data_IF_646731086834
#
_entry.id   IF_646731086834
#
_cell.length_a   1.000
_cell.length_b   1.000
_cell.length_c   1.000
_cell.angle_alpha   90.00
_cell.angle_beta   90.00
_cell.angle_gamma   90.00
#
_symmetry.space_group_name_H-M   'P 1'
#
loop_
_entity.id
_entity.type
_entity.pdbx_description
1 polymer ?
#
# COMPACT_ATOMS: atom_id res chain seq x y z
N UNK A 1 26.41 -14.64 8.08
CA UNK A 1 25.28 -13.39 8.32
C UNK A 1 24.31 -14.06 8.61
N UNK A 2 23.96 -13.89 10.17
CA UNK A 2 22.49 -14.61 10.51
C UNK A 2 21.20 -13.56 10.08
N UNK A 3 20.60 -14.14 8.96
CA UNK A 3 19.58 -13.55 8.11
C UNK A 3 18.29 -13.36 9.25
N UNK A 4 18.35 -12.23 9.99
CA UNK A 4 17.33 -11.68 11.47
C UNK A 4 16.27 -11.55 10.33
N UNK A 5 15.21 -12.39 9.70
CA UNK A 5 13.69 -12.51 9.38
C UNK A 5 12.83 -12.50 10.01
N UNK A 6 12.45 -11.26 10.20
CA UNK A 6 11.82 -10.68 11.22
C UNK A 6 10.93 -9.48 11.34
N UNK A 7 9.67 -9.47 10.78
CA UNK A 7 9.24 -8.80 10.54
C UNK A 7 8.68 -8.17 11.51
N UNK A 8 8.46 -6.71 11.52
CA UNK A 8 7.66 -5.98 12.59
C UNK A 8 6.34 -6.19 12.72
N UNK A 9 6.23 -6.35 13.93
CA UNK A 9 4.20 -6.91 14.25
C UNK A 9 3.71 -5.20 14.68
N UNK A 10 3.02 -4.33 14.60
CA UNK A 10 2.07 -3.29 15.18
C UNK A 10 0.84 -3.79 15.48
N UNK A 11 0.47 -3.86 16.55
CA UNK A 11 -0.62 -4.63 16.88
C UNK A 11 -1.62 -3.02 17.78
N UNK A 12 -3.02 -2.84 17.04
CA UNK A 12 -3.28 -2.29 17.48
C UNK A 12 -5.22 -2.23 17.77
N UNK A 13 -5.33 -1.89 18.84
CA UNK A 13 -6.24 -2.23 19.72
C UNK A 13 -7.55 -1.59 20.21
N UNK A 14 -8.73 -2.29 19.55
CA UNK A 14 -10.09 -0.82 20.14
C UNK A 14 -9.38 0.46 19.40
N UNK A 15 -9.55 0.82 17.98
CA UNK A 15 -8.79 1.75 17.33
C UNK A 15 -10.51 2.55 17.30
N UNK A 16 -9.98 4.33 17.60
CA UNK A 16 -11.34 5.06 17.67
C UNK A 16 -12.14 4.83 16.39
N UNK A 17 -11.09 4.87 15.17
CA UNK A 17 -11.88 4.58 13.93
C UNK A 17 -10.82 3.47 12.93
N UNK A 18 -11.84 3.64 12.10
CA UNK A 18 -10.84 2.07 11.13
C UNK A 18 -9.65 3.44 10.07
N UNK A 19 -10.12 4.50 10.40
CA UNK A 19 -8.90 5.42 9.61
C UNK A 19 -7.92 5.16 9.95
N UNK A 20 -7.53 5.24 11.93
CA UNK A 20 -6.66 5.13 12.41
C UNK A 20 -5.71 3.98 12.30
N UNK A 21 -6.40 3.34 12.23
CA UNK A 21 -5.98 1.77 11.76
C UNK A 21 -5.14 2.09 10.04
N UNK A 22 -5.92 2.11 9.07
CA UNK A 22 -5.64 2.85 7.95
C UNK A 22 -4.56 3.58 7.93
N UNK A 23 -4.48 4.56 8.55
CA UNK A 23 -3.10 5.34 8.55
C UNK A 23 -1.50 5.23 8.94
N UNK A 24 -1.56 3.92 10.36
CA UNK A 24 -0.88 2.89 10.24
C UNK A 24 -0.52 2.17 9.31
N UNK A 25 -1.60 1.25 8.96
CA UNK A 25 -1.16 0.15 8.01
C UNK A 25 -0.44 1.14 6.55
N UNK A 26 -0.71 2.06 5.94
CA UNK A 26 0.07 2.76 5.32
C UNK A 26 0.95 3.55 5.50
N UNK A 27 1.26 3.98 6.69
CA UNK A 27 2.70 3.92 7.16
C UNK A 27 3.84 3.27 7.33
N UNK A 28 3.17 2.01 7.45
CA UNK A 28 4.30 0.85 7.67
C UNK A 28 4.45 0.48 6.12
N UNK A 29 3.18 0.58 5.06
CA UNK A 29 3.82 -0.04 3.71
C UNK A 29 4.83 1.24 3.15
N UNK A 30 4.87 2.65 3.45
CA UNK A 30 5.33 3.34 3.01
C UNK A 30 6.94 3.61 3.82
N UNK A 31 6.77 3.19 4.66
CA UNK A 31 8.19 2.80 5.29
C UNK A 31 8.89 1.57 5.07
N UNK A 32 8.25 0.74 4.95
CA UNK A 32 8.57 -1.10 4.80
C UNK A 32 8.75 -1.89 3.59
N UNK A 33 7.88 -1.12 2.92
CA UNK A 33 7.29 -1.81 1.58
C UNK A 33 5.97 -2.91 1.54
N UNK A 34 6.00 -3.93 0.75
CA UNK A 34 5.42 -5.40 0.39
C UNK A 34 5.33 -5.98 1.37
N UNK A 35 6.86 -6.47 1.88
CA UNK A 35 7.05 -7.28 3.30
C UNK A 35 7.67 -6.64 4.40
N UNK A 36 8.20 -7.94 5.52
CA UNK A 36 9.35 -7.09 6.89
C UNK A 36 7.91 -6.55 7.60
N UNK A 37 6.64 -6.50 7.30
CA UNK A 37 5.67 -6.32 8.86
C UNK A 37 4.09 -6.82 8.81
N UNK A 38 3.79 -6.66 9.79
CA UNK A 38 2.58 -7.35 10.18
C UNK A 38 1.67 -6.16 11.24
N UNK A 39 0.49 -5.74 10.83
CA UNK A 39 -0.72 -5.36 11.52
C UNK A 39 -1.53 -5.77 12.11
N UNK A 40 -1.52 -6.14 13.39
CA UNK A 40 -3.08 -7.19 13.69
C UNK A 40 -4.10 -6.11 14.67
N UNK A 41 -4.95 -6.12 14.34
CA UNK A 41 -6.67 -4.64 14.84
C UNK A 41 -7.25 -5.42 15.21
N UNK A 42 -7.40 -5.71 16.47
CA UNK A 42 -7.91 -6.31 17.25
C UNK A 42 -9.68 -5.47 17.81
N UNK A 43 -10.60 -5.77 17.88
CA UNK A 43 -11.76 -5.25 18.16
C UNK A 43 -12.26 -4.96 17.17
N UNK A 44 -12.47 -4.91 15.82
CA UNK A 44 -13.43 -4.44 14.92
C UNK A 44 -13.60 -5.69 13.71
N UNK A 45 -14.13 -7.24 14.04
CA UNK A 45 -14.49 -8.06 13.77
C UNK A 45 -13.50 -9.32 13.27
N UNK A 46 -13.72 -10.31 12.49
CA UNK A 46 -13.14 -11.20 11.80
C UNK A 46 -12.84 -11.21 10.61
N UNK A 47 -13.04 -10.27 9.65
CA UNK A 47 -12.83 -9.95 8.13
C UNK A 47 -12.30 -8.50 8.44
N UNK A 48 -11.49 -8.76 7.05
CA UNK A 48 -10.42 -7.40 7.31
C UNK A 48 -11.81 -6.43 6.31
N UNK A 49 -12.03 -5.10 7.09
CA UNK A 49 -13.10 -3.90 6.61
C UNK A 49 -12.43 -3.51 5.26
N UNK A 50 -13.19 -3.86 3.99
CA UNK A 50 -12.99 -3.01 2.79
C UNK A 50 -12.84 -1.37 3.29
N UNK A 51 -13.24 -1.00 4.20
CA UNK A 51 -13.25 0.52 4.42
C UNK A 51 -11.73 0.83 4.93
N UNK A 52 -10.77 -0.22 5.52
CA UNK A 52 -9.89 -0.09 5.68
C UNK A 52 -8.86 -0.18 4.82
N UNK A 53 -9.18 -0.94 4.06
CA UNK A 53 -8.43 -0.96 2.84
C UNK A 53 -8.33 -0.17 1.72
N UNK A 54 -9.40 0.78 1.93
CA UNK A 54 -9.57 1.68 0.69
C UNK A 54 -9.30 2.92 1.41
N UNK A 55 -9.06 3.33 2.81
CA UNK A 55 -8.50 4.04 3.67
C UNK A 55 -7.13 4.31 3.21
N UNK A 56 -6.43 2.98 3.74
CA UNK A 56 -4.97 2.16 3.89
C UNK A 56 -4.32 2.87 2.39
N UNK A 57 -5.07 2.94 0.95
CA UNK A 57 -4.39 2.91 -0.03
C UNK A 57 -3.56 1.86 -0.51
N UNK A 58 -3.48 0.49 0.22
CA UNK A 58 -2.25 -0.55 0.32
C UNK A 58 -2.69 -1.18 -1.10
N UNK A 59 -2.29 -1.82 -2.27
CA UNK A 59 -2.16 -2.90 -2.66
C UNK A 59 -3.15 -4.16 -2.01
N UNK A 60 -4.26 -4.65 -2.78
CA UNK A 60 -5.30 -5.80 -2.05
C UNK A 60 -4.47 -6.82 -1.73
N UNK A 61 -3.10 -7.61 -2.49
CA UNK A 61 -2.38 -8.18 -2.32
C UNK A 61 -1.33 -8.61 -0.56
N UNK A 62 -1.05 -6.90 -0.45
CA UNK A 62 -0.20 -6.67 0.38
C UNK A 62 -1.38 -6.60 1.92
N UNK A 63 -2.24 -5.64 1.92
CA UNK A 63 -2.95 -6.19 2.57
C UNK A 63 -3.69 -7.25 3.06
N UNK A 64 -4.47 -8.43 2.17
CA UNK A 64 -4.42 -9.57 2.61
C UNK A 64 -3.20 -10.50 3.12
N UNK A 65 -2.30 -9.91 3.12
CA UNK A 65 -0.57 -10.68 3.40
C UNK A 65 -0.24 -10.49 4.84
N UNK A 66 -0.30 -8.68 4.97
CA UNK A 66 0.28 -8.41 6.42
C UNK A 66 -0.83 -8.08 7.84
N UNK A 67 -2.47 -7.44 6.83
CA UNK A 67 -3.09 -7.28 8.02
C UNK A 67 -3.91 -8.17 8.50
N UNK A 68 -4.08 -8.39 9.80
CA UNK A 68 -4.82 -9.33 10.30
C UNK A 68 -5.97 -8.91 11.64
N UNK A 69 -6.93 -9.30 11.39
CA UNK A 69 -8.13 -8.28 12.77
C UNK A 69 -8.16 -9.68 14.06
N UNK A 70 -7.48 -10.70 14.03
CA UNK A 70 -7.20 -11.00 15.05
C UNK A 70 -5.85 -11.74 15.23
N UNK A 71 -5.67 -11.78 16.67
CA UNK A 71 -3.74 -12.04 17.18
C UNK A 71 -3.73 -13.67 17.12
N UNK A 72 -3.12 -14.16 16.37
CA UNK A 72 -2.76 -15.62 16.45
C UNK A 72 -1.96 -16.60 17.54
N UNK A 73 -0.58 -15.43 18.09
CA UNK A 73 -0.36 -16.03 18.98
C UNK A 73 0.71 -14.54 19.47
N UNK A 74 1.50 -14.05 20.86
CA UNK A 74 1.79 -13.20 21.19
C UNK A 74 3.10 -12.85 20.43
N UNK A 75 3.66 -11.69 20.66
CA UNK A 75 4.61 -10.51 19.29
C UNK A 75 5.91 -11.66 19.97
N UNK A 76 6.92 -11.88 18.99
CA UNK A 76 8.16 -11.65 19.87
C UNK A 76 8.88 -10.50 19.84
N UNK A 77 9.39 -10.71 21.27
CA UNK A 77 10.23 -9.16 21.98
C UNK A 77 11.23 -8.97 21.11
N UNK A 78 11.86 -7.60 21.02
CA UNK A 78 11.63 -6.61 22.32
C UNK A 78 9.81 -5.87 21.52
N UNK A 79 9.17 -5.95 22.41
CA UNK A 79 7.40 -5.62 22.32
C UNK A 79 7.64 -3.95 23.19
N UNK A 80 7.08 -3.02 22.51
CA UNK A 80 6.92 -1.68 22.76
C UNK A 80 5.38 -1.35 23.19
N UNK A 81 5.05 -0.37 23.76
CA UNK A 81 3.77 0.18 24.01
C UNK A 81 3.73 1.78 23.99
N UNK A 82 3.41 1.83 22.64
CA UNK A 82 2.99 3.23 22.55
C UNK A 82 2.01 4.25 23.26
N UNK A 83 2.75 5.32 24.29
CA UNK A 83 2.18 5.90 25.04
C UNK A 83 3.33 7.04 24.92
N UNK A 84 2.72 8.54 25.19
CA UNK A 84 2.79 9.47 25.47
C UNK A 84 3.98 9.78 26.08
N UNK A 85 3.93 9.35 27.52
CA UNK A 85 4.54 9.58 28.36
C UNK A 85 5.60 8.63 28.95
N UNK A 86 5.40 7.62 28.03
CA UNK A 86 7.02 6.44 28.13
C UNK A 86 8.31 6.96 27.92
N UNK A 87 9.33 6.42 27.50
CA UNK A 87 10.69 6.54 27.02
C UNK A 87 10.88 7.03 25.78
N UNK A 88 11.52 8.12 25.16
CA UNK A 88 11.63 8.47 24.34
C UNK A 88 12.45 7.29 22.83
N UNK A 89 11.95 7.08 21.81
CA UNK A 89 12.15 6.71 21.30
C UNK A 89 13.44 6.06 20.95
N UNK A 90 14.00 7.36 19.92
CA UNK A 90 15.82 7.72 20.06
C UNK A 90 16.21 7.10 21.26
N UNK A 91 16.14 6.64 22.66
CA UNK A 91 16.82 6.50 23.10
C UNK A 91 17.44 4.74 23.12
N UNK A 92 15.99 3.97 22.34
CA UNK A 92 16.20 2.28 22.37
C UNK A 92 16.83 2.22 21.02
N UNK A 93 16.84 0.55 21.38
CA UNK A 93 16.73 -0.27 20.17
C UNK A 93 15.62 -0.41 19.33
N UNK A 94 15.41 -0.89 18.03
CA UNK A 94 14.57 -1.28 17.02
C UNK A 94 13.80 -2.09 17.49
N UNK A 95 12.38 -2.19 18.19
CA UNK A 95 11.11 -3.12 18.06
C UNK A 95 10.98 -3.91 17.36
N UNK A 96 10.86 -5.35 17.99
CA UNK A 96 9.59 -6.26 16.72
C UNK A 96 8.47 -5.76 17.02
N UNK A 97 7.98 -5.47 18.01
CA UNK A 97 6.58 -5.42 17.81
C UNK A 97 6.28 -4.37 18.53
N UNK A 98 5.18 -3.49 18.26
CA UNK A 98 4.72 -2.08 18.87
C UNK A 98 3.13 -2.40 19.05
N UNK A 99 3.12 -2.41 20.41
CA UNK A 99 1.54 -2.10 20.78
C UNK A 99 0.88 -1.13 20.85
N UNK A 100 -0.23 -0.38 20.37
CA UNK A 100 -1.16 0.69 20.28
C UNK A 100 -2.36 0.26 20.82
N UNK A 101 -2.34 0.64 21.81
CA UNK A 101 -3.94 0.27 22.85
C UNK A 101 -4.36 1.22 23.24
N UNK A 102 -5.01 2.22 22.17
CA UNK A 102 -6.66 2.92 22.52
C UNK A 102 -7.26 2.64 23.81
N UNK A 103 -7.43 1.68 24.75
CA UNK A 103 -8.29 0.83 25.92
C UNK A 103 -7.34 0.76 26.97
N UNK A 104 -6.06 0.90 26.90
CA UNK A 104 -5.23 0.85 28.33
C UNK A 104 -5.18 -0.29 29.03
N UNK A 105 -5.77 -1.10 28.31
CA UNK A 105 -6.47 -2.71 29.69
C UNK A 105 -5.81 -3.59 28.72
N UNK A 106 -5.43 -3.57 27.15
CA UNK A 106 -4.61 -4.66 26.73
C UNK A 106 -3.12 -5.17 26.58
N UNK A 107 -2.51 -3.77 26.36
CA UNK A 107 -0.98 -3.53 26.68
C UNK A 107 -1.07 -4.27 28.13
N UNK A 108 -1.16 -4.27 29.26
CA UNK A 108 -0.93 -4.60 30.41
C UNK A 108 -1.08 -6.04 30.38
N UNK A 109 -1.10 -7.00 29.35
CA UNK A 109 -1.26 -8.35 29.40
C UNK A 109 0.42 -8.71 29.20
N UNK A 110 1.04 -7.74 28.44
CA UNK A 110 2.72 -8.08 28.16
C UNK A 110 3.48 -7.51 29.07
N UNK A 111 4.27 -8.60 29.62
CA UNK A 111 4.97 -8.18 31.28
C UNK A 111 6.61 -7.45 30.85
N UNK A 112 7.01 -7.88 29.98
CA UNK A 112 8.14 -7.63 29.21
C UNK A 112 8.22 -5.80 28.48
N UNK A 113 7.24 -5.96 28.15
CA UNK A 113 6.96 -4.15 27.44
C UNK A 113 7.18 -3.54 27.74
N UNK A 114 7.41 -2.09 27.51
CA UNK A 114 7.89 -0.98 27.76
C UNK A 114 7.11 0.09 27.10
N UNK A 115 7.06 1.05 27.82
CA UNK A 115 6.32 1.90 27.46
C UNK A 115 6.84 3.30 26.33
N UNK A 116 6.95 3.47 25.35
CA UNK A 116 7.71 4.28 24.33
C UNK A 116 7.16 5.37 23.99
N UNK A 117 7.90 6.54 23.98
CA UNK A 117 7.04 8.02 23.24
C UNK A 117 7.93 7.99 21.88
N UNK A 118 7.16 8.20 20.50
CA UNK A 118 7.98 9.31 19.93
C UNK A 118 8.23 10.67 20.17
N UNK A 119 6.93 11.64 19.55
CA UNK A 119 7.37 13.02 19.85
C UNK A 119 6.90 13.88 20.85
N UNK A 120 5.75 12.76 21.85
CA UNK A 120 5.10 13.36 22.70
C UNK A 120 3.80 14.72 22.50
N UNK A 121 2.79 14.01 21.92
CA UNK A 121 1.66 14.25 21.04
C UNK A 121 0.51 13.59 21.90
N UNK A 122 -0.31 14.52 22.10
CA UNK A 122 -1.71 14.15 22.42
C UNK A 122 -2.61 12.90 21.96
N UNK A 123 -1.95 12.31 20.71
CA UNK A 123 -2.85 11.38 19.99
C UNK A 123 -2.01 9.94 19.87
N UNK A 124 -2.43 8.92 20.13
CA UNK A 124 -1.56 7.54 20.33
C UNK A 124 -1.45 6.90 18.94
N UNK A 125 -2.56 7.59 17.73
CA UNK A 125 -1.78 6.92 16.60
C UNK A 125 -0.68 8.18 16.09
N UNK A 126 -0.32 9.24 16.25
CA UNK A 126 0.65 10.24 15.78
C UNK A 126 1.15 9.87 16.87
N UNK A 127 1.79 9.23 18.08
CA UNK A 127 2.53 8.26 18.67
C UNK A 127 3.23 7.43 17.94
N UNK A 128 2.18 6.57 17.51
CA UNK A 128 2.78 5.23 16.55
C UNK A 128 3.40 5.35 15.17
N UNK A 129 3.03 6.91 14.50
CA UNK A 129 3.88 6.89 13.25
C UNK A 129 5.18 7.64 13.55
N UNK A 130 5.39 8.26 14.69
CA UNK A 130 6.32 8.87 15.19
C UNK A 130 7.46 8.13 15.29
N UNK A 131 6.85 6.97 16.05
CA UNK A 131 7.65 5.67 16.62
C UNK A 131 8.13 4.58 15.27
N UNK A 132 7.10 4.74 14.66
CA UNK A 132 7.18 3.75 13.39
C UNK A 132 8.58 4.72 12.65
N UNK A 133 8.16 5.89 12.13
CA UNK A 133 9.17 6.69 11.54
C UNK A 133 10.51 6.94 12.31
N UNK A 134 10.85 6.90 13.50
CA UNK A 134 11.73 7.26 14.47
C UNK A 134 12.86 6.24 14.01
N UNK A 135 12.18 4.96 14.45
CA UNK A 135 12.61 3.25 14.24
C UNK A 135 12.87 3.03 12.84
N UNK A 136 12.13 3.13 11.65
CA UNK A 136 12.42 2.84 10.60
C UNK A 136 12.49 3.16 9.04
N UNK A 137 12.28 4.95 9.64
CA UNK A 137 12.36 6.02 8.75
C UNK A 137 13.27 6.74 8.57
N UNK A 138 13.86 7.40 9.91
CA UNK A 138 14.91 8.17 10.42
C UNK A 138 16.29 7.92 10.52
N UNK A 139 16.12 6.31 10.53
CA UNK A 139 17.37 5.52 10.81
C UNK A 139 17.99 4.89 9.54
N UNK A 140 17.07 5.34 8.21
CA UNK A 140 17.23 4.43 7.41
C UNK A 140 16.60 5.15 6.16
N UNK A 141 18.00 5.69 5.34
CA UNK A 141 17.79 7.09 4.57
C UNK A 141 16.75 6.91 3.12
N UNK A 142 15.94 7.42 3.24
CA UNK A 142 15.13 8.03 1.97
C UNK A 142 14.02 8.75 1.58
N UNK A 143 13.83 9.56 1.05
CA UNK A 143 12.24 10.56 0.85
C UNK A 143 11.74 10.19 -0.52
N UNK A 144 10.39 10.88 -0.72
CA UNK A 144 9.56 11.24 -1.26
C UNK A 144 8.47 12.26 -1.02
N UNK A 145 8.41 13.27 -1.70
CA UNK A 145 7.38 14.35 -1.62
C UNK A 145 6.27 14.16 -2.30
N UNK A 146 4.80 14.64 -2.21
CA UNK A 146 3.68 14.34 -3.12
C UNK A 146 2.75 15.52 -2.92
N UNK A 147 2.65 16.46 -4.23
CA UNK A 147 1.59 17.39 -3.87
C UNK A 147 -0.10 17.14 -4.71
N UNK A 148 -0.89 17.02 -3.85
CA UNK A 148 -2.46 17.61 -3.97
C UNK A 148 -3.41 17.22 -5.58
N UNK A 149 -4.19 16.49 -5.18
CA UNK A 149 -5.86 16.01 -5.22
C UNK A 149 -6.46 17.14 -6.15
N UNK A 150 -7.49 16.78 -7.45
CA UNK A 150 -9.06 17.57 -7.01
C UNK A 150 -9.62 16.21 -8.01
N UNK A 151 -11.35 16.22 -7.81
CA UNK A 151 -12.46 15.79 -8.39
C UNK A 151 -12.99 15.34 -10.24
N UNK A 152 -13.91 14.22 -9.80
CA UNK A 152 -14.27 13.44 -11.48
C UNK A 152 -15.74 14.01 -12.15
N UNK A 153 -15.44 13.46 -13.18
CA UNK A 153 -15.71 12.45 -14.09
C UNK A 153 -15.26 12.74 -15.75
N UNK A 154 -15.45 13.87 -16.46
CA UNK A 154 -14.41 14.25 -17.31
C UNK A 154 -12.89 13.82 -17.20
N UNK A 155 -12.58 14.90 -16.03
CA UNK A 155 -11.72 14.54 -15.29
C UNK A 155 -10.54 13.23 -14.94
N UNK A 156 -11.53 12.22 -15.53
CA UNK A 156 -11.28 10.40 -15.18
C UNK A 156 -10.71 10.39 -16.44
N UNK A 157 -11.20 10.51 -17.57
CA UNK A 157 -10.19 10.04 -18.98
C UNK A 157 -8.93 10.98 -18.84
N UNK A 158 -9.39 12.23 -18.68
CA UNK A 158 -8.17 13.21 -19.31
C UNK A 158 -7.24 13.02 -18.05
N UNK A 159 -7.44 12.69 -17.08
CA UNK A 159 -6.26 11.88 -15.68
C UNK A 159 -5.98 10.43 -16.46
N UNK A 160 -6.83 9.74 -17.10
CA UNK A 160 -6.51 8.44 -17.39
C UNK A 160 -5.27 8.76 -18.29
N UNK A 161 -5.45 9.63 -19.77
CA UNK A 161 -4.57 10.57 -20.56
C UNK A 161 -3.37 10.83 -19.70
N UNK A 162 -3.78 12.01 -19.23
CA UNK A 162 -2.48 12.40 -18.31
C UNK A 162 -1.65 11.16 -17.82
N UNK A 163 -1.93 10.23 -16.88
CA UNK A 163 -1.24 9.39 -16.12
C UNK A 163 -0.39 8.88 -16.91
N UNK A 164 -1.09 8.08 -18.51
CA UNK A 164 -0.76 7.27 -19.34
C UNK A 164 0.65 8.31 -20.10
N UNK A 165 0.81 9.27 -20.06
CA UNK A 165 1.56 10.23 -20.68
C UNK A 165 2.81 10.30 -19.30
N UNK A 166 2.53 10.14 -18.33
CA UNK A 166 3.52 10.03 -16.59
C UNK A 166 4.35 9.15 -16.72
N UNK A 167 3.19 7.96 -17.27
CA UNK A 167 3.74 6.58 -17.44
C UNK A 167 4.69 5.98 -18.11
N UNK A 168 4.47 7.08 -19.22
CA UNK A 168 5.44 6.96 -20.29
C UNK A 168 6.85 7.05 -20.19
N UNK A 169 8.36 5.95 -20.52
CA UNK A 169 9.38 6.37 -20.12
C UNK A 169 10.07 6.39 -21.45
N UNK A 170 11.37 7.21 -21.73
CA UNK A 170 12.19 7.05 -22.90
C UNK A 170 13.03 6.06 -22.54
N UNK A 171 13.10 5.06 -22.97
CA UNK A 171 14.67 3.70 -22.83
C UNK A 171 15.18 3.98 -23.82
N UNK A 172 16.35 3.98 -23.85
CA UNK A 172 17.18 3.83 -25.41
C UNK A 172 17.03 4.14 -26.78
N UNK A 173 16.30 5.47 -26.85
CA UNK A 173 15.47 5.82 -27.30
C UNK A 173 13.81 5.35 -27.99
N UNK A 174 13.54 4.44 -27.17
CA UNK A 174 12.33 4.08 -27.68
C UNK A 174 11.15 4.25 -26.16
N UNK A 175 9.87 4.37 -26.77
CA UNK A 175 8.52 4.81 -25.83
C UNK A 175 8.23 3.19 -24.95
N UNK A 176 8.00 3.25 -23.69
CA UNK A 176 7.77 2.17 -22.65
C UNK A 176 6.93 2.86 -22.16
N UNK A 177 5.84 2.39 -21.50
CA UNK A 177 4.63 1.72 -20.23
C UNK A 177 5.20 1.43 -18.69
N UNK A 178 5.28 2.16 -17.58
CA UNK A 178 5.80 1.13 -16.53
C UNK A 178 4.31 0.54 -15.99
N UNK A 179 4.92 -1.01 -15.49
CA UNK A 179 3.48 -1.70 -15.30
C UNK A 179 2.85 -1.28 -14.05
N UNK A 180 3.66 -0.81 -12.96
CA UNK A 180 2.68 -0.38 -11.72
C UNK A 180 2.31 0.79 -11.41
N UNK A 181 2.86 1.76 -12.75
CA UNK A 181 1.94 3.22 -12.80
C UNK A 181 0.53 2.96 -13.45
N UNK A 182 0.82 2.25 -14.44
CA UNK A 182 -0.27 2.10 -15.45
C UNK A 182 -1.38 1.01 -14.18
N UNK A 183 -0.86 0.33 -13.83
CA UNK A 183 -1.89 -0.57 -12.38
C UNK A 183 -2.76 0.34 -11.81
N UNK A 184 -2.00 1.07 -11.07
CA UNK A 184 -2.31 2.38 -10.41
C UNK A 184 -3.20 3.51 -11.15
N UNK A 185 -2.96 3.71 -12.41
CA UNK A 185 -3.77 4.60 -13.09
C UNK A 185 -5.17 4.01 -13.48
N UNK A 186 -5.25 2.59 -14.18
CA UNK A 186 -6.32 2.03 -14.34
C UNK A 186 -7.39 1.48 -13.42
N UNK A 187 -7.15 1.56 -12.08
CA UNK A 187 -7.78 1.34 -10.73
C UNK A 187 -8.61 1.83 -10.37
N UNK A 188 -8.21 2.96 -10.76
CA UNK A 188 -9.14 4.11 -10.42
C UNK A 188 -10.51 4.12 -11.11
N UNK A 189 -10.39 4.12 -12.57
CA UNK A 189 -11.63 3.95 -13.28
C UNK A 189 -12.41 2.45 -13.11
N UNK A 190 -11.38 0.91 -12.94
CA UNK A 190 -12.32 0.24 -12.74
C UNK A 190 -12.97 0.13 -10.84
N UNK A 191 -12.23 0.81 -10.28
CA UNK A 191 -13.26 1.05 -8.81
C UNK A 191 -14.71 1.48 -8.92
N UNK A 192 -14.76 2.32 -10.21
CA UNK A 192 -16.10 2.63 -10.22
C UNK A 192 -17.33 1.39 -10.85
N UNK A 193 -17.14 0.88 -11.60
CA UNK A 193 -17.41 -0.93 -11.78
C UNK A 193 -17.08 -1.68 -11.17
N UNK A 194 -17.03 -1.25 -9.88
CA UNK A 194 -16.90 -2.25 -8.39
C UNK A 194 -16.03 -3.10 -8.67
N UNK A 195 -14.64 -2.79 -9.12
CA UNK A 195 -13.58 -3.79 -9.48
C UNK A 195 -12.12 -3.40 -9.31
N UNK A 196 -11.56 -4.23 -8.87
CA UNK A 196 -10.05 -3.73 -8.44
C UNK A 196 -8.86 -4.45 -8.86
N UNK A 197 -8.40 -3.90 -9.17
CA UNK A 197 -6.84 -4.68 -10.15
C UNK A 197 -5.33 -4.30 -9.61
N UNK A 198 -4.31 -5.70 -10.18
CA UNK A 198 -3.35 -5.54 -9.98
C UNK A 198 -2.43 -5.77 -10.90
N UNK A 199 -0.88 -5.91 -11.06
CA UNK A 199 -0.38 -5.88 -12.10
C UNK A 199 0.09 -7.75 -12.30
N UNK A 200 0.28 -8.45 -13.06
CA UNK A 200 0.74 -9.60 -13.78
C UNK A 200 1.58 -9.70 -13.90
N UNK A 201 1.48 -9.83 -15.44
CA UNK A 201 3.05 -9.90 -16.46
C UNK A 201 3.21 -8.84 -17.37
N UNK A 202 3.88 -8.46 -17.63
CA UNK A 202 4.52 -7.64 -18.87
C UNK A 202 5.18 -8.04 -19.80
N UNK A 203 5.16 -7.99 -20.76
CA UNK A 203 6.23 -8.20 -21.75
C UNK A 203 5.92 -6.86 -22.57
N UNK A 204 7.16 -6.95 -23.56
CA UNK A 204 7.79 -6.05 -24.18
C UNK A 204 8.46 -6.43 -25.44
N UNK A 205 8.46 -6.49 -26.57
CA UNK A 205 8.82 -6.28 -28.05
C UNK A 205 9.09 -5.11 -28.35
N UNK A 206 10.33 -4.91 -29.21
CA UNK A 206 11.46 -4.00 -29.62
C UNK A 206 11.26 -3.96 -31.27
N UNK A 207 11.06 -3.32 -32.11
CA UNK A 207 11.11 -3.03 -33.27
C UNK A 207 12.27 -2.04 -33.95
N UNK A 208 13.12 -2.42 -33.46
CA UNK A 208 14.20 -1.79 -34.13
C UNK A 208 14.63 -1.20 -35.49
N UNK A 209 13.65 -1.51 -36.30
CA UNK A 209 13.73 -1.32 -37.77
C UNK A 209 12.92 -0.10 -37.73
N UNK A 210 11.42 -0.38 -37.58
CA UNK A 210 10.21 0.46 -37.51
C UNK A 210 10.59 1.60 -36.50
N UNK A 211 11.48 1.41 -35.44
CA UNK A 211 11.76 2.48 -33.99
C UNK A 211 10.42 2.30 -32.90
N UNK A 212 9.50 1.09 -32.54
CA UNK A 212 8.21 0.92 -32.59
C UNK A 212 8.33 0.08 -31.22
N UNK A 213 7.71 0.33 -30.47
CA UNK A 213 7.64 -0.83 -29.56
C UNK A 213 5.74 -1.35 -29.07
N UNK A 214 6.03 -2.58 -29.23
CA UNK A 214 4.88 -3.64 -29.02
C UNK A 214 4.83 -3.98 -26.77
N UNK A 215 4.00 -3.65 -26.25
CA UNK A 215 4.43 -3.84 -24.81
C UNK A 215 3.05 -4.56 -24.36
N UNK A 216 2.64 -5.81 -23.76
CA UNK A 216 1.31 -5.85 -23.74
C UNK A 216 1.58 -6.54 -21.75
N UNK A 217 1.01 -5.41 -20.95
CA UNK A 217 0.65 -5.52 -19.48
C UNK A 217 -0.86 -6.42 -18.98
N UNK A 218 -0.44 -7.13 -18.52
CA UNK A 218 -2.05 -8.06 -17.84
C UNK A 218 -2.25 -7.67 -16.44
N UNK A 219 -3.10 -7.34 -16.41
CA UNK A 219 -3.77 -7.28 -14.77
C UNK A 219 -4.61 -8.09 -14.54
N UNK A 220 -4.97 -8.08 -13.36
CA UNK A 220 -5.89 -9.16 -12.56
C UNK A 220 -6.92 -8.36 -12.14
N UNK A 221 -8.00 -8.45 -12.85
CA UNK A 221 -9.01 -7.98 -11.70
C UNK A 221 -10.07 -8.50 -10.86
N UNK A 222 -10.47 -8.17 -9.75
CA UNK A 222 -11.27 -8.68 -8.49
C UNK A 222 -12.42 -7.98 -8.33
N UNK A 223 -13.17 -8.69 -7.71
CA UNK A 223 -14.63 -8.10 -7.36
C UNK A 223 -14.30 -7.08 -5.97
N UNK A 224 -14.77 -5.81 -5.80
CA UNK A 224 -14.67 -5.26 -4.70
C UNK A 224 -15.42 -5.63 -3.46
N UNK A 225 -16.66 -6.57 -3.30
CA UNK A 225 -17.52 -6.78 -2.63
C UNK A 225 -16.75 -8.41 -2.04
N UNK A 226 -16.06 -9.36 -2.47
CA UNK A 226 -16.00 -10.85 -2.19
C UNK A 226 -14.28 -10.97 -2.56
N UNK A 227 -13.47 -10.00 -3.50
CA UNK A 227 -12.04 -9.85 -3.66
C UNK A 227 -11.97 -11.12 -4.46
N UNK A 228 -12.75 -12.10 -5.23
CA UNK A 228 -12.75 -12.77 -5.83
C UNK A 228 -12.37 -12.63 -7.15
N UNK A 229 -11.50 -13.21 -7.59
CA UNK A 229 -11.26 -13.51 -9.48
C UNK A 229 -12.44 -12.98 -10.25
N UNK A 230 -12.34 -11.62 -10.98
CA UNK A 230 -13.16 -11.48 -11.81
C UNK A 230 -12.93 -10.96 -13.22
N UNK A 231 -11.18 -11.59 -13.59
CA UNK A 231 -11.01 -12.01 -15.26
C UNK A 231 -9.72 -11.06 -15.38
N UNK A 232 -9.04 -10.76 -15.88
CA UNK A 232 -8.26 -10.06 -16.59
C UNK A 232 -8.41 -8.85 -17.20
N UNK A 233 -7.48 -8.16 -17.17
CA UNK A 233 -7.62 -6.54 -18.08
C UNK A 233 -6.45 -6.24 -18.62
N UNK A 234 -6.23 -6.36 -19.66
CA UNK A 234 -5.17 -6.74 -20.97
C UNK A 234 -4.73 -4.67 -21.22
N UNK A 235 -3.51 -4.60 -20.87
CA UNK A 235 -3.40 -3.00 -21.93
C UNK A 235 -2.20 -3.31 -22.57
N UNK A 236 -2.36 -3.33 -23.70
CA UNK A 236 -1.63 -3.28 -25.17
C UNK A 236 -0.79 -2.02 -25.90
N UNK A 237 0.36 -1.50 -25.61
CA UNK A 237 0.57 -0.15 -26.04
C UNK A 237 1.60 -0.55 -27.59
N UNK A 238 1.33 -0.03 -28.53
CA UNK A 238 1.86 0.00 -29.42
C UNK A 238 2.68 0.77 -30.24
N UNK A 239 3.54 1.96 -29.45
CA UNK A 239 4.14 3.17 -29.71
C UNK A 239 3.09 4.42 -29.75
N UNK A 240 2.50 4.29 -30.87
CA UNK A 240 1.19 5.58 -31.34
C UNK A 240 -0.10 5.18 -30.27
N UNK A 241 -0.66 4.24 -30.03
CA UNK A 241 -1.59 3.85 -29.56
C UNK A 241 -1.79 2.80 -27.98
N UNK A 242 -2.17 3.10 -26.74
CA UNK A 242 -3.26 2.49 -25.89
C UNK A 242 -4.34 1.78 -25.87
N UNK A 243 -4.83 0.61 -25.95
CA UNK A 243 -5.53 -0.02 -26.17
C UNK A 243 -5.83 -1.05 -24.58
N UNK A 244 -6.72 -0.71 -24.20
CA UNK A 244 -7.15 -1.12 -22.65
C UNK A 244 -8.38 -2.25 -23.15
N UNK A 245 -7.69 -3.89 -22.90
CA UNK A 245 -9.21 -4.73 -23.42
C UNK A 245 -9.32 -5.34 -21.87
N UNK A 246 -10.96 -5.53 -21.57
CA UNK A 246 -11.39 -6.18 -20.53
C UNK A 246 -12.16 -7.32 -20.97
N UNK A 247 -12.95 -7.84 -20.42
CA UNK A 247 -13.81 -9.32 -20.71
C UNK A 247 -15.06 -9.02 -21.38
N UNK A 248 -15.28 -8.05 -21.75
CA UNK A 248 -16.35 -7.12 -22.67
C UNK A 248 -15.43 -6.71 -24.25
N UNK A 249 -14.28 -7.32 -24.00
CA UNK A 249 -13.74 -6.53 -25.33
C UNK A 249 -12.74 -5.30 -25.21
N UNK A 250 -12.95 -4.40 -26.30
CA UNK A 250 -11.91 -2.85 -26.30
C UNK A 250 -12.93 -1.89 -25.10
N UNK A 251 -12.27 -1.80 -24.26
CA UNK A 251 -13.03 -0.88 -23.01
C UNK A 251 -12.44 0.46 -23.67
N UNK A 252 -11.08 0.95 -23.85
CA UNK A 252 -10.93 2.35 -24.11
C UNK A 252 -9.57 2.06 -25.18
N UNK A 253 -9.74 2.96 -25.79
CA UNK A 253 -8.49 3.41 -26.96
C UNK A 253 -7.90 4.54 -26.77
N UNK A 254 -6.41 4.74 -26.60
CA UNK A 254 -6.26 6.19 -25.97
C UNK A 254 -4.80 6.38 -27.03
N UNK A 255 -5.06 7.50 -27.97
CA UNK A 255 -3.74 7.96 -29.25
C UNK A 255 -2.88 9.00 -28.46
N UNK A 256 -1.66 8.35 -28.38
CA UNK A 256 -0.42 8.68 -27.93
C UNK A 256 -0.21 10.12 -29.34
N UNK A 257 -0.26 11.24 -28.97
CA UNK A 257 0.41 12.23 -30.14
C UNK A 257 1.52 13.26 -29.38
#
# INVERSE_FOLDING_TARGET
MVEYNTDLHVVVTTPPSLFDAAVLARTLYTALGTRGWRLTIIGIGRKLPMKLISESRLPVSVAKANISTELDSEPAGPVYIADSRGEPAWRLDPPRAIIIDYGGAFASGFRDARRVRGLGVPSLTYEAITLIYEFFIRRNNWRPDYSKAFSRDVRSGLYLARKILEAVQVLDNYVVLEPSVLAFTIRRVYMNKGLVIDPIKANIEIDVVEGRVHQRIVLKAYSMRSLRDAGDIEVVFDGETVDIHDKDGLAYRIVID
#
